data_IF_546216481958
#
_entry.id   IF_546216481958
#
_cell.length_a   1.000
_cell.length_b   1.000
_cell.length_c   1.000
_cell.angle_alpha   90.00
_cell.angle_beta   90.00
_cell.angle_gamma   90.00
#
_symmetry.space_group_name_H-M   'P 1'
#
loop_
_entity.id
_entity.type
_entity.pdbx_description
1 polymer ?
#
# COMPACT_ATOMS: atom_id res chain seq x y z
N UNK A 1 2.10 14.56 11.66
CA UNK A 1 2.09 12.67 11.45
C UNK A 1 2.52 13.05 10.00
N UNK A 2 3.82 12.31 9.46
CA UNK A 2 3.46 12.08 8.17
C UNK A 2 2.93 10.84 7.69
N UNK A 3 2.48 10.32 6.34
CA UNK A 3 1.78 9.38 5.86
C UNK A 3 1.89 8.20 6.39
N UNK A 4 3.71 7.87 6.96
CA UNK A 4 4.37 6.77 6.91
C UNK A 4 3.97 6.39 8.30
N UNK A 5 4.14 7.25 9.06
CA UNK A 5 3.71 7.37 10.66
C UNK A 5 1.86 6.72 11.01
N UNK A 6 1.28 7.32 9.63
CA UNK A 6 0.37 6.90 9.85
C UNK A 6 -0.56 5.76 9.22
N UNK A 7 0.39 5.21 8.56
CA UNK A 7 0.41 3.59 7.84
C UNK A 7 0.68 2.94 8.99
N UNK A 8 2.14 2.89 9.87
CA UNK A 8 2.57 2.05 10.97
C UNK A 8 1.77 2.17 12.05
N UNK A 9 1.00 3.23 12.49
CA UNK A 9 -0.10 3.64 12.90
C UNK A 9 -1.39 2.63 13.46
N UNK A 10 -1.59 2.34 11.66
CA UNK A 10 -3.03 1.44 11.83
C UNK A 10 -2.85 0.23 11.86
N UNK A 11 -1.53 -0.49 11.34
CA UNK A 11 -1.34 -1.71 11.66
C UNK A 11 -0.85 -1.98 13.02
N UNK A 12 -0.13 -0.73 14.09
CA UNK A 12 -0.47 -1.24 15.94
C UNK A 12 -1.77 -1.49 16.35
N UNK A 13 -2.22 -0.02 15.39
CA UNK A 13 -3.84 -0.14 15.82
C UNK A 13 -5.02 -1.82 15.99
N UNK A 14 -4.37 -2.56 14.86
CA UNK A 14 -4.75 -3.93 14.11
C UNK A 14 -4.50 -4.51 14.84
N UNK A 15 -3.01 -4.77 15.86
CA UNK A 15 -2.96 -5.45 16.95
C UNK A 15 -3.84 -5.53 18.31
N UNK A 16 -3.97 -4.12 18.40
CA UNK A 16 -4.75 -3.66 20.00
C UNK A 16 -5.78 -4.01 19.37
N UNK A 17 -6.76 -4.02 18.35
CA UNK A 17 -7.74 -4.64 18.02
C UNK A 17 -8.40 -5.81 17.13
N UNK A 18 -7.31 -6.87 17.80
CA UNK A 18 -7.02 -7.84 17.02
C UNK A 18 -8.15 -9.02 17.10
N UNK A 19 -9.04 -9.37 18.37
CA UNK A 19 -10.09 -9.95 18.19
C UNK A 19 -11.41 -9.27 17.69
N UNK A 20 -11.58 -7.93 16.79
CA UNK A 20 -12.19 -7.69 15.85
C UNK A 20 -12.07 -7.75 14.60
N UNK A 21 -10.21 -8.60 14.14
CA UNK A 21 -10.33 -9.11 12.72
C UNK A 21 -10.93 -10.78 11.99
N UNK A 22 -11.16 -10.76 11.16
CA UNK A 22 -11.43 -12.57 10.85
C UNK A 22 -10.38 -12.12 9.63
N UNK A 23 -10.05 -13.35 9.44
CA UNK A 23 -8.84 -13.66 8.38
C UNK A 23 -10.12 -14.11 7.17
N UNK A 24 -9.90 -14.06 6.55
CA UNK A 24 -10.66 -14.43 4.95
C UNK A 24 -9.86 -14.70 3.79
N UNK A 25 -9.94 -15.20 2.85
CA UNK A 25 -9.21 -15.13 1.57
C UNK A 25 -10.23 -15.18 0.57
N UNK A 26 -11.40 -14.88 0.88
CA UNK A 26 -12.91 -14.99 0.07
C UNK A 26 -12.75 -13.49 -0.66
N UNK A 27 -13.99 -13.17 -1.82
CA UNK A 27 -14.70 -11.61 -1.87
C UNK A 27 -14.48 -10.97 -0.85
N UNK A 28 -15.03 -11.07 0.14
CA UNK A 28 -15.12 -10.16 1.20
C UNK A 28 -13.77 -9.90 1.71
N UNK A 29 -12.35 -10.11 1.63
CA UNK A 29 -11.36 -9.80 2.23
C UNK A 29 -10.80 -8.49 1.92
N UNK A 30 -11.35 -7.43 1.53
CA UNK A 30 -11.52 -6.18 1.05
C UNK A 30 -12.35 -5.49 1.56
N UNK A 31 -13.25 -5.72 2.11
CA UNK A 31 -14.54 -5.58 2.34
C UNK A 31 -14.78 -4.31 3.01
N UNK A 32 -13.31 -3.74 3.97
CA UNK A 32 -13.32 -2.74 4.28
C UNK A 32 -12.69 -1.27 3.99
N UNK A 33 -12.38 -1.68 2.41
CA UNK A 33 -11.51 -0.46 1.74
C UNK A 33 -13.21 0.23 1.11
N UNK A 34 -12.92 1.71 0.83
CA UNK A 34 -14.15 2.42 1.12
C UNK A 34 -15.09 3.13 2.76
N UNK A 35 -14.46 1.59 3.87
CA UNK A 35 -15.30 2.28 4.40
C UNK A 35 -14.17 3.44 5.76
N UNK A 36 -14.84 3.75 6.41
CA UNK A 36 -14.22 5.18 7.13
C UNK A 36 -13.24 4.48 7.92
N UNK A 37 -11.89 5.14 8.15
CA UNK A 37 -10.79 4.47 9.44
C UNK A 37 -11.38 4.10 10.58
N UNK A 38 -10.85 2.78 10.62
CA UNK A 38 -11.11 2.56 12.37
C UNK A 38 -12.31 1.82 12.43
N UNK A 39 -13.19 1.50 11.37
CA UNK A 39 -14.78 1.28 11.48
C UNK A 39 -14.28 -0.81 11.48
N UNK A 40 -14.97 -1.08 12.58
CA UNK A 40 -14.55 -2.39 12.68
C UNK A 40 -16.03 -3.05 12.66
N UNK A 41 -16.81 -4.63 12.47
CA UNK A 41 -15.18 -5.32 12.50
C UNK A 41 -14.16 -5.18 11.26
N UNK A 42 -13.22 -5.68 11.11
CA UNK A 42 -12.62 -6.18 9.80
C UNK A 42 -12.52 -7.49 9.28
N UNK A 43 -12.68 -7.91 8.17
CA UNK A 43 -12.19 -9.23 7.27
C UNK A 43 -11.55 -8.69 6.58
N UNK A 44 -9.80 -9.40 6.30
CA UNK A 44 -8.67 -9.55 5.73
C UNK A 44 -7.88 -11.02 5.36
N UNK A 45 -7.35 -10.82 4.32
CA UNK A 45 -6.20 -11.50 4.49
C UNK A 45 -4.89 -10.79 4.60
N UNK A 46 -3.78 -11.48 4.71
CA UNK A 46 -2.44 -10.77 4.81
C UNK A 46 -2.29 -9.44 3.80
N UNK A 47 -2.84 -9.55 2.32
CA UNK A 47 -2.27 -8.45 1.32
C UNK A 47 -3.32 -7.57 1.44
N UNK A 48 -4.66 -7.95 2.20
CA UNK A 48 -5.86 -6.56 2.41
C UNK A 48 -5.72 -6.12 3.65
N UNK A 49 -4.97 -6.19 4.67
CA UNK A 49 -4.54 -5.65 5.69
C UNK A 49 -3.65 -4.93 5.54
N UNK A 50 -2.27 -5.36 4.55
CA UNK A 50 -1.76 -4.14 4.63
C UNK A 50 -1.92 -2.86 3.72
N UNK A 51 -2.88 -3.30 2.36
CA UNK A 51 -3.68 -2.87 1.60
C UNK A 51 -4.57 -1.40 2.62
N UNK A 52 -5.50 -2.08 3.64
CA UNK A 52 -6.28 -1.43 4.26
C UNK A 52 -5.23 0.09 5.51
N UNK A 53 -4.29 -0.55 5.48
CA UNK A 53 -3.43 0.46 6.30
C UNK A 53 -3.35 1.34 5.64
N UNK A 54 -2.38 1.45 4.14
CA UNK A 54 -2.54 2.35 3.33
C UNK A 54 -3.66 3.38 2.56
N UNK A 55 -4.73 2.21 2.58
CA UNK A 55 -6.05 3.82 2.58
C UNK A 55 -6.33 4.03 3.94
N UNK A 56 -6.48 4.05 5.08
CA UNK A 56 -6.57 4.48 6.21
C UNK A 56 -5.52 5.30 6.61
N UNK A 57 -4.56 5.60 6.34
CA UNK A 57 -3.53 6.19 5.91
C UNK A 57 -3.81 7.11 5.18
N UNK A 58 -4.14 7.37 4.30
CA UNK A 58 -4.46 8.12 2.98
C UNK A 58 -3.47 8.23 1.79
N UNK A 59 -2.93 7.02 1.76
CA UNK A 59 -1.69 6.70 1.37
C UNK A 59 -2.05 6.21 -0.79
N UNK A 60 -1.16 6.67 -1.57
CA UNK A 60 -1.53 6.04 -2.51
C UNK A 60 -1.85 4.12 -2.65
N UNK A 61 -2.28 4.22 -3.73
CA UNK A 61 -2.57 1.94 -3.26
C UNK A 61 -1.52 1.53 -3.31
N UNK A 62 -1.36 0.51 -2.74
CA UNK A 62 0.31 0.10 -2.73
C UNK A 62 0.16 -1.15 -3.60
N UNK A 63 -0.94 -1.58 -4.55
CA UNK A 63 -1.57 -2.49 -5.41
C UNK A 63 -0.98 -1.71 -6.94
N UNK A 64 -1.38 -0.38 -6.86
CA UNK A 64 -1.50 0.19 -8.18
C UNK A 64 -2.53 0.18 -8.57
N UNK A 65 -3.91 -0.29 -8.40
CA UNK A 65 -5.16 -0.39 -8.53
C UNK A 65 -6.33 0.49 -8.42
N UNK A 66 -5.78 1.87 -7.69
CA UNK A 66 -6.93 2.81 -7.18
C UNK A 66 -7.80 2.30 -6.22
N UNK A 67 -7.33 1.33 -5.18
CA UNK A 67 -8.25 0.17 -4.01
C UNK A 67 -9.66 -0.21 -4.80
N UNK A 68 -9.33 -0.80 -5.93
CA UNK A 68 -10.31 -1.52 -6.89
C UNK A 68 -10.57 -2.76 -5.98
N UNK A 69 -9.85 -3.34 -4.87
CA UNK A 69 -10.46 -4.66 -4.51
C UNK A 69 -9.74 -5.83 -4.55
N UNK A 70 -9.35 -5.65 -6.14
CA UNK A 70 -8.47 -7.11 -6.43
C UNK A 70 -6.97 -6.87 -6.11
N UNK A 71 -6.27 -6.23 -4.77
CA UNK A 71 -5.00 -6.46 -4.56
C UNK A 71 -4.70 -7.52 -3.66
N UNK A 72 -3.53 -8.02 -4.50
CA UNK A 72 -2.94 -9.12 -3.66
C UNK A 72 -1.12 -9.46 -3.70
N UNK A 73 -0.65 -10.23 -3.20
CA UNK A 73 0.87 -10.04 -3.17
C UNK A 73 1.90 -9.60 -4.34
N UNK A 74 1.04 -10.56 -5.49
CA UNK A 74 1.46 -10.60 -6.67
C UNK A 74 1.29 -8.91 -7.41
N UNK A 75 0.93 -8.05 -7.08
CA UNK A 75 0.32 -7.06 -6.73
C UNK A 75 0.95 -6.09 -6.27
N UNK A 76 1.07 -6.25 -5.09
CA UNK A 76 2.48 -5.78 -4.70
C UNK A 76 3.64 -5.71 -5.05
N UNK A 77 4.30 -7.05 -5.40
CA UNK A 77 5.78 -7.33 -6.13
C UNK A 77 5.68 -6.43 -7.47
N UNK A 78 4.66 -6.26 -8.29
CA UNK A 78 4.45 -5.66 -9.24
C UNK A 78 4.44 -4.08 -9.42
N UNK A 79 4.37 -3.66 -8.40
CA UNK A 79 4.04 -1.92 -7.99
C UNK A 79 4.84 -1.59 -7.14
N UNK A 80 5.47 -2.03 -6.10
CA UNK A 80 6.51 -1.96 -4.76
C UNK A 80 8.04 -1.88 -5.63
N UNK A 81 8.57 -1.05 -5.18
CA UNK A 81 10.07 -0.70 -5.63
C UNK A 81 10.48 -1.40 -4.28
N UNK A 82 11.67 -2.63 -5.37
CA UNK A 82 12.42 -3.37 -4.50
C UNK A 82 13.68 -2.64 -3.70
N UNK A 83 13.96 -3.27 -2.45
CA UNK A 83 14.83 -2.42 -1.49
C UNK A 83 15.61 -3.20 -0.99
N UNK A 84 16.92 -3.38 -0.34
CA UNK A 84 17.74 -4.28 0.48
C UNK A 84 17.12 -3.96 1.41
N UNK A 85 17.59 -5.05 2.54
CA UNK A 85 16.88 -4.87 3.73
C UNK A 85 18.08 -3.92 4.51
N UNK A 86 18.81 -3.66 4.36
CA UNK A 86 19.36 -2.31 4.70
C UNK A 86 18.97 -0.85 4.60
N UNK A 87 17.90 -1.10 4.35
CA UNK A 87 17.41 0.40 3.65
C UNK A 87 15.74 0.27 4.17
N UNK A 88 15.37 -0.97 4.70
CA UNK A 88 13.76 -1.00 5.10
C UNK A 88 13.64 -0.26 6.42
N UNK A 89 12.32 0.81 6.03
CA UNK A 89 12.14 1.33 7.01
C UNK A 89 10.78 0.92 7.45
N UNK A 90 10.09 1.76 9.03
CA UNK A 90 8.86 1.54 9.12
C UNK A 90 7.92 1.77 8.09
N UNK A 91 6.98 1.22 7.66
CA UNK A 91 5.89 1.83 6.35
C UNK A 91 6.03 0.66 5.28
N UNK A 92 7.46 -0.40 4.98
CA UNK A 92 7.92 -0.30 3.87
C UNK A 92 6.89 -2.28 4.09
N UNK A 93 6.79 -2.93 3.07
CA UNK A 93 6.07 -4.17 3.40
C UNK A 93 7.48 -5.56 2.90
N UNK A 94 7.58 -6.48 3.69
CA UNK A 94 8.23 -7.86 3.25
C UNK A 94 6.65 -8.44 2.53
N UNK A 95 7.05 -8.94 1.66
CA UNK A 95 6.38 -10.04 0.70
C UNK A 95 7.34 -11.67 0.76
N UNK A 96 6.45 -12.86 0.80
CA UNK A 96 7.03 -14.17 1.35
C UNK A 96 7.26 -15.27 -0.01
N UNK A 97 8.20 -15.77 -0.42
CA UNK A 97 7.71 -16.78 -1.08
C UNK A 97 8.06 -16.24 -2.63
N UNK A 98 8.67 -17.71 -3.52
CA UNK A 98 8.93 -16.75 -4.70
C UNK A 98 7.62 -16.67 -5.57
N UNK A 99 7.46 -16.07 -6.53
CA UNK A 99 6.44 -16.05 -8.12
C UNK A 99 5.68 -14.47 -7.67
N UNK A 100 4.22 -14.74 -7.01
CA UNK A 100 3.64 -13.85 -6.88
C UNK A 100 3.39 -13.75 -5.26
N UNK A 101 4.50 -14.86 -4.40
CA UNK A 101 4.33 -14.55 -3.21
C UNK A 101 3.13 -15.25 -2.25
N UNK A 102 3.39 -16.03 -1.45
CA UNK A 102 2.48 -16.73 -0.27
C UNK A 102 1.78 -16.12 0.86
N UNK A 103 2.27 -15.30 1.20
CA UNK A 103 2.32 -14.18 2.59
C UNK A 103 3.22 -12.61 2.10
N UNK A 104 2.54 -11.92 3.36
CA UNK A 104 2.71 -10.54 3.39
C UNK A 104 2.53 -9.49 4.63
N UNK A 105 3.90 -8.76 4.97
CA UNK A 105 3.45 -8.22 6.16
C UNK A 105 4.38 -7.22 6.73
N UNK A 106 3.40 -5.71 6.98
CA UNK A 106 4.27 -4.47 7.12
C UNK A 106 5.02 -3.98 8.24
N UNK A 107 6.61 -3.67 8.00
CA UNK A 107 7.32 -3.63 8.74
C UNK A 107 6.83 -2.55 9.63
N UNK A 108 7.05 -2.31 11.31
CA UNK A 108 6.98 -1.40 11.83
C UNK A 108 8.45 -0.79 12.62
N UNK A 109 9.34 -1.97 12.82
CA UNK A 109 10.52 -1.26 13.22
C UNK A 109 11.85 -2.01 11.98
N UNK A 110 12.58 -1.14 12.08
CA UNK A 110 13.90 -1.51 10.82
C UNK A 110 14.74 -2.33 12.01
N UNK A 111 15.52 -2.80 10.77
CA UNK A 111 17.24 -3.57 11.78
C UNK A 111 17.30 -4.83 10.94
N UNK A 112 18.16 -5.49 11.50
CA UNK A 112 19.04 -6.81 10.85
C UNK A 112 17.76 -7.71 10.74
N UNK A 113 16.79 -7.74 11.65
CA UNK A 113 15.40 -8.69 11.72
C UNK A 113 14.42 -7.97 11.90
N UNK A 114 13.59 -7.25 10.82
CA UNK A 114 12.50 -6.33 10.92
C UNK A 114 11.29 -6.90 11.86
N UNK A 115 10.78 -5.87 12.53
CA UNK A 115 9.20 -6.56 13.36
C UNK A 115 8.45 -5.77 12.40
N UNK A 116 7.17 -6.82 12.35
CA UNK A 116 6.09 -5.97 11.26
C UNK A 116 5.34 -6.87 12.09
N UNK A 117 3.72 -6.34 11.48
CA UNK A 117 2.68 -6.84 11.53
C UNK A 117 2.18 -7.51 10.91
N UNK A 118 1.80 -8.56 10.95
CA UNK A 118 0.74 -9.99 10.25
C UNK A 118 -0.55 -10.42 10.41
N UNK A 119 -0.98 -10.05 9.41
CA UNK A 119 -2.44 -10.93 9.64
C UNK A 119 -2.09 -12.56 8.90
N UNK A 120 -2.31 -13.52 9.30
CA UNK A 120 -2.01 -14.76 9.14
C UNK A 120 -2.92 -15.36 9.56
N UNK A 121 -3.21 -16.94 8.92
CA UNK A 121 -4.01 -17.80 8.58
C UNK A 121 -4.82 -18.52 10.09
N UNK A 122 -4.17 -18.28 10.97
CA UNK A 122 -4.77 -18.26 12.33
C UNK A 122 -5.27 -17.14 13.16
N UNK A 123 -5.85 -16.15 11.95
CA UNK A 123 -6.24 -14.99 12.32
C UNK A 123 -6.24 -13.47 12.59
N UNK A 124 -5.79 -13.02 13.65
CA UNK A 124 -5.44 -11.66 14.26
C UNK A 124 -4.02 -11.37 13.08
N UNK A 125 -4.40 -9.73 12.96
CA UNK A 125 -3.08 -9.12 13.46
C UNK A 125 -2.20 -9.13 14.32
N UNK A 126 -0.81 -9.78 14.02
CA UNK A 126 -0.04 -10.00 15.07
C UNK A 126 1.31 -9.50 14.66
N UNK A 127 2.08 -9.22 15.86
CA UNK A 127 3.59 -8.72 16.18
C UNK A 127 4.34 -10.30 15.31
N UNK A 128 5.58 -10.00 14.71
CA UNK A 128 5.98 -11.00 14.15
C UNK A 128 7.24 -10.52 13.64
N UNK A 129 8.49 -11.00 14.46
CA UNK A 129 9.95 -10.72 13.29
C UNK A 129 9.92 -11.52 12.07
N UNK A 130 10.76 -11.04 11.15
CA UNK A 130 10.63 -11.62 9.91
C UNK A 130 11.60 -12.81 9.64
N UNK A 131 12.50 -13.49 10.83
CA UNK A 131 13.44 -14.67 11.30
C UNK A 131 11.92 -15.48 11.71
N UNK A 132 10.47 -14.78 12.13
CA UNK A 132 9.83 -15.88 13.13
C UNK A 132 8.93 -16.41 12.15
N UNK A 133 8.65 -15.65 11.36
CA UNK A 133 7.81 -16.18 10.10
C UNK A 133 8.35 -17.11 9.45
N UNK A 134 10.16 -16.94 8.81
CA UNK A 134 11.16 -18.20 8.20
C UNK A 134 10.55 -18.67 6.82
N UNK A 135 9.52 -18.16 5.88
CA UNK A 135 9.55 -17.87 4.45
C UNK A 135 10.13 -17.36 3.70
N UNK A 136 10.77 -17.95 2.93
CA UNK A 136 11.94 -17.69 1.53
C UNK A 136 11.35 -17.47 0.15
N UNK A 137 11.99 -17.21 -0.86
CA UNK A 137 12.61 -15.75 -0.22
C UNK A 137 11.57 -14.65 0.35
N UNK A 138 12.53 -13.39 0.73
CA UNK A 138 11.70 -12.42 1.29
C UNK A 138 12.29 -11.49 0.55
N UNK A 139 11.15 -10.64 0.49
CA UNK A 139 11.61 -9.15 -0.68
C UNK A 139 10.67 -8.04 0.09
N UNK A 140 11.50 -7.71 0.44
CA UNK A 140 10.90 -6.00 0.85
C UNK A 140 10.76 -5.11 -0.10
N UNK A 141 9.79 -4.24 -0.20
CA UNK A 141 9.05 -3.55 -0.98
C UNK A 141 9.05 -2.37 -0.89
N UNK A 142 8.98 -0.74 -1.30
CA UNK A 142 8.67 0.33 -0.46
C UNK A 142 8.00 0.97 -1.86
N UNK A 143 6.56 1.65 -1.68
CA UNK A 143 5.86 2.32 -1.96
C UNK A 143 5.85 3.87 -1.97
N UNK A 144 5.35 4.22 -3.02
CA UNK A 144 5.21 5.89 -2.93
C UNK A 144 3.47 5.96 -1.90
N UNK A 145 4.42 6.92 -0.98
CA UNK A 145 3.50 7.71 -0.29
C UNK A 145 2.66 9.03 -0.08
N UNK A 146 3.25 9.72 -1.39
CA UNK A 146 3.08 11.25 -2.01
C UNK A 146 1.88 11.01 -2.67
N UNK A 147 0.45 11.67 -3.02
CA UNK A 147 -0.22 11.19 -3.37
C UNK A 147 -0.10 12.18 -5.03
N UNK A 148 -0.12 11.21 -6.39
CA UNK A 148 0.19 11.92 -7.24
C UNK A 148 -0.71 13.50 -7.58
N UNK A 149 -0.24 14.53 -7.73
CA UNK A 149 -0.86 15.46 -7.44
C UNK A 149 -1.68 15.59 -8.69
N UNK A 150 -3.10 16.09 -8.36
CA UNK A 150 -4.23 16.18 -9.73
C UNK A 150 -3.58 17.07 -10.67
N UNK A 151 -3.10 16.87 -11.69
CA UNK A 151 -2.13 17.16 -12.90
C UNK A 151 -3.70 18.30 -13.04
N UNK A 152 -3.10 19.43 -13.03
CA UNK A 152 -4.45 20.84 -13.59
C UNK A 152 -3.69 20.78 -14.89
N UNK A 153 -5.71 19.42 -15.71
CA UNK A 153 -5.21 19.46 -17.27
C UNK A 153 -5.13 20.96 -17.75
N UNK A 154 -3.72 20.77 -18.23
CA UNK A 154 -3.22 22.59 -18.88
C UNK A 154 -3.96 22.26 -19.59
N UNK A 155 -5.76 22.62 -20.05
CA UNK A 155 -6.16 22.80 -21.31
C UNK A 155 -5.42 24.08 -22.25
N UNK A 156 -4.46 23.25 -22.83
CA UNK A 156 -3.93 23.87 -24.36
C UNK A 156 -4.65 24.51 -25.03
N UNK A 157 -5.12 26.32 -24.47
CA UNK A 157 -6.19 26.49 -25.63
C UNK A 157 -5.51 26.41 -27.40
N UNK A 158 -6.48 25.96 -28.65
CA UNK A 158 -5.90 25.57 -29.54
C UNK A 158 -5.39 26.49 -30.28
N UNK A 159 -4.17 26.22 -30.86
CA UNK A 159 -3.47 27.41 -31.25
C UNK A 159 -3.81 28.38 -32.72
N UNK A 160 -5.09 28.35 -32.95
CA UNK A 160 -6.08 28.47 -34.11
C UNK A 160 -6.05 29.94 -33.90
N UNK A 161 -5.95 30.19 -32.19
CA UNK A 161 -6.11 32.18 -31.96
C UNK A 161 -4.66 33.22 -32.16
N UNK A 162 -3.41 32.81 -32.55
CA UNK A 162 -2.62 33.70 -33.04
C UNK A 162 -2.32 33.88 -34.24
N UNK A 163 -3.35 33.43 -35.08
CA UNK A 163 -3.16 33.77 -36.65
C UNK A 163 -3.87 34.83 -37.09
N UNK A 164 -4.63 35.83 -35.99
CA UNK A 164 -4.88 37.18 -36.70
C UNK A 164 -4.62 38.33 -36.44
N UNK A 165 -3.29 38.68 -36.05
CA UNK A 165 -3.16 39.79 -36.10
C UNK A 165 -1.80 39.94 -36.76
N UNK A 166 -1.16 39.58 -38.05
CA UNK A 166 -0.22 40.09 -38.81
C UNK A 166 -0.90 41.23 -40.08
N UNK A 167 -1.27 41.98 -40.41
CA UNK A 167 -1.37 42.54 -41.67
C UNK A 167 -0.38 42.42 -42.73
N UNK A 168 -0.38 41.93 -43.83
CA UNK A 168 -0.30 41.74 -45.17
C UNK A 168 0.85 42.66 -45.43
N UNK A 169 1.97 42.99 -46.10
CA UNK A 169 2.59 44.33 -46.50
C UNK A 169 2.27 43.87 -47.98
N UNK A 170 1.60 45.44 -48.05
CA UNK A 170 1.55 45.49 -49.67
C UNK A 170 2.83 45.86 -50.85
N UNK A 171 3.22 44.97 -51.53
CA UNK A 171 4.39 44.98 -52.26
C UNK A 171 4.00 46.78 -53.44
#
# INVERSE_FOLDING_TARGET
>A
MNVRDEIVGWAKWGVVNHHQFTYSEGDDRMSSIGKKAGTLPVTADCSAFVTLCYFWAGAPDPNGLNYDHEGYTGTLLAHGIKIPLEQVLPGDVVVYGPGTGWHTALVIESGADPLTVSMGKDGDPSLVRVSQDGRLPQTYLRFSTIKPNPVKKVVLAPLKAIQKHFPAKKA
#
